data_IF_531613204460
#
_entry.id   IF_531613204460
#
_cell.length_a   1.000
_cell.length_b   1.000
_cell.length_c   1.000
_cell.angle_alpha   90.00
_cell.angle_beta   90.00
_cell.angle_gamma   90.00
#
_symmetry.space_group_name_H-M   'P 1'
#
loop_
_entity.id
_entity.type
_entity.pdbx_description
1 polymer ?
#
# COMPACT_ATOMS: atom_id res chain seq x y z
N UNK A 1 -16.27 3.59 8.39
CA UNK A 1 -15.61 4.86 9.41
C UNK A 1 -15.58 5.23 10.19
N UNK A 2 -14.16 5.09 10.51
CA UNK A 2 -14.10 5.56 11.88
C UNK A 2 -15.27 6.64 12.71
N UNK A 3 -15.91 6.40 13.49
CA UNK A 3 -16.57 7.22 14.31
C UNK A 3 -16.28 7.39 15.41
N UNK A 4 -16.37 8.99 16.12
CA UNK A 4 -16.12 9.08 17.73
C UNK A 4 -14.51 10.00 17.65
N UNK A 5 -14.21 10.21 18.80
CA UNK A 5 -12.93 10.81 18.92
C UNK A 5 -11.55 9.61 18.71
N UNK A 6 -11.07 10.38 17.90
CA UNK A 6 -9.18 9.42 17.45
C UNK A 6 -8.54 9.52 18.52
N UNK A 7 -7.75 8.13 18.87
CA UNK A 7 -7.10 8.60 19.79
C UNK A 7 -5.94 6.97 18.82
N UNK A 8 -4.56 7.97 18.92
CA UNK A 8 -3.72 7.16 18.70
C UNK A 8 -2.99 6.47 19.99
N UNK A 9 -2.51 5.16 19.39
CA UNK A 9 -1.75 3.88 20.58
C UNK A 9 -0.53 3.54 19.65
N UNK A 10 0.29 3.62 20.70
CA UNK A 10 1.58 2.85 19.88
C UNK A 10 1.61 1.40 19.74
N UNK A 11 1.90 0.56 18.71
CA UNK A 11 1.86 -0.92 18.78
C UNK A 11 2.81 -1.25 20.06
N UNK A 12 1.97 -2.43 20.22
CA UNK A 12 2.13 -3.61 21.05
C UNK A 12 2.70 -5.02 20.92
N UNK A 13 3.51 -5.38 21.83
CA UNK A 13 3.41 -7.27 21.44
C UNK A 13 2.45 -7.86 21.15
N UNK A 14 1.81 -8.57 20.15
CA UNK A 14 0.37 -9.42 19.95
C UNK A 14 -0.85 -8.37 19.46
N UNK A 15 -0.64 -7.21 18.96
CA UNK A 15 -1.35 -6.58 18.78
C UNK A 15 -1.68 -7.44 17.24
N UNK A 16 -1.17 -7.83 17.02
CA UNK A 16 -2.02 -8.78 15.67
C UNK A 16 -2.33 -10.13 15.96
N UNK A 17 -2.44 -10.25 17.31
CA UNK A 17 -3.04 -11.51 17.49
C UNK A 17 -4.77 -10.89 18.30
N UNK A 18 -4.62 -9.77 18.86
CA UNK A 18 -5.46 -9.28 19.23
C UNK A 18 -6.79 -8.69 17.93
N UNK A 19 -5.97 -8.26 16.96
CA UNK A 19 -6.64 -8.01 15.89
C UNK A 19 -7.42 -8.98 15.06
N UNK A 20 -6.53 -10.33 14.88
CA UNK A 20 -7.20 -11.66 14.38
C UNK A 20 -8.36 -12.00 15.24
N UNK A 21 -8.42 -11.55 16.89
CA UNK A 21 -9.10 -12.09 18.03
C UNK A 21 -10.67 -11.11 17.98
N UNK A 22 -10.82 -10.17 17.00
CA UNK A 22 -11.47 -9.14 17.01
C UNK A 22 -11.46 -8.01 18.09
N UNK A 23 -10.55 -7.91 19.07
CA UNK A 23 -10.64 -7.46 20.15
C UNK A 23 -10.03 -5.72 19.83
N UNK A 24 -9.59 -5.32 19.16
CA UNK A 24 -8.97 -4.10 18.41
C UNK A 24 -10.37 -4.25 17.26
N UNK A 25 -10.30 -2.74 17.16
CA UNK A 25 -11.01 -2.05 16.41
C UNK A 25 -10.58 -0.54 15.48
N UNK A 26 -10.38 -0.11 14.39
CA UNK A 26 -9.52 0.96 13.93
C UNK A 26 -8.59 0.65 12.79
N UNK A 27 -7.85 1.63 13.02
CA UNK A 27 -6.59 1.35 11.81
C UNK A 27 -5.37 0.99 12.07
N UNK A 28 -4.61 0.02 11.63
CA UNK A 28 -3.04 -0.22 11.84
C UNK A 28 -2.49 0.63 10.82
N UNK A 29 -1.09 1.36 11.37
CA UNK A 29 0.15 1.14 10.61
C UNK A 29 0.80 0.62 10.60
N UNK A 30 1.13 0.02 9.51
CA UNK A 30 1.96 -1.23 8.94
C UNK A 30 2.80 -1.07 7.76
N UNK A 31 3.86 -1.65 7.76
CA UNK A 31 4.25 -2.13 6.52
C UNK A 31 3.79 -3.52 6.21
N UNK A 32 3.33 -3.60 4.39
CA UNK A 32 2.33 -4.76 3.75
C UNK A 32 2.99 -4.96 2.31
N UNK A 33 3.02 -6.55 2.14
CA UNK A 33 3.58 -6.90 0.87
C UNK A 33 3.19 -7.98 0.30
N UNK A 34 2.87 -8.30 -1.06
CA UNK A 34 2.05 -9.44 -1.90
C UNK A 34 3.47 -10.09 -1.76
N UNK A 35 3.24 -11.30 -1.32
CA UNK A 35 4.24 -12.79 -1.93
C UNK A 35 3.87 -12.79 -2.79
N UNK A 36 5.05 -13.55 -3.55
CA UNK A 36 5.47 -13.58 -5.14
C UNK A 36 4.42 -14.82 -5.67
N UNK A 37 3.96 -15.53 -5.10
CA UNK A 37 2.89 -16.76 -5.41
C UNK A 37 1.16 -16.12 -5.54
N UNK A 38 1.05 -15.02 -4.63
CA UNK A 38 -0.44 -13.66 -4.89
C UNK A 38 -0.19 -13.09 -5.88
N UNK A 39 1.25 -12.59 -6.28
CA UNK A 39 0.68 -11.63 -7.30
C UNK A 39 -0.09 -11.82 -8.65
N UNK A 40 -0.03 -13.59 -8.77
CA UNK A 40 -0.55 -13.66 -10.63
C UNK A 40 -2.48 -13.83 -10.09
N UNK A 41 -2.60 -13.91 -9.01
CA UNK A 41 -3.74 -13.56 -7.99
C UNK A 41 -4.35 -11.61 -8.34
N UNK A 42 -3.13 -11.15 -7.83
CA UNK A 42 -3.77 -9.42 -7.99
C UNK A 42 -3.46 -9.33 -8.87
N UNK A 43 -2.74 -9.86 -10.34
CA UNK A 43 -2.36 -8.80 -11.41
C UNK A 43 -3.56 -8.67 -11.86
N UNK A 44 -4.55 -8.38 -12.24
CA UNK A 44 -5.77 -7.84 -12.38
C UNK A 44 -5.86 -5.95 -11.38
N UNK A 45 -5.44 -6.36 -10.72
CA UNK A 45 -5.80 -4.80 -9.23
C UNK A 45 -4.97 -5.84 -7.88
N UNK A 46 -3.68 -4.59 -8.13
CA UNK A 46 -2.66 -4.79 -7.21
C UNK A 46 -3.54 -4.67 -5.81
N UNK A 47 -3.74 -5.10 -4.33
CA UNK A 47 -4.32 -4.72 -3.49
C UNK A 47 -3.92 -3.62 -2.53
N UNK A 48 -2.79 -2.71 -2.61
CA UNK A 48 -2.16 -1.90 -1.86
C UNK A 48 -2.14 -0.75 -2.75
N UNK A 49 -2.99 -0.10 -2.31
CA UNK A 49 -3.03 1.44 -3.07
C UNK A 49 -2.61 2.76 -2.19
N UNK A 50 -1.20 3.26 -2.60
CA UNK A 50 -0.30 4.65 -2.16
C UNK A 50 -0.36 5.63 -2.62
N UNK A 51 -0.76 6.73 -2.23
CA UNK A 51 -0.37 8.41 -2.39
C UNK A 51 0.74 8.88 -2.45
N UNK A 52 1.58 8.20 -3.48
CA UNK A 52 2.91 9.18 -3.85
C UNK A 52 3.29 9.95 -4.35
N UNK A 53 4.58 10.58 -4.63
CA UNK A 53 5.10 11.84 -5.42
C UNK A 53 5.38 10.88 -6.55
N UNK A 54 4.86 11.00 -7.90
CA UNK A 54 5.31 10.41 -9.09
C UNK A 54 6.37 11.34 -9.67
N UNK A 55 7.34 11.01 -9.76
CA UNK A 55 8.25 11.97 -10.55
C UNK A 55 8.57 11.40 -12.02
N UNK A 56 8.18 11.56 -13.10
CA UNK A 56 8.19 10.91 -14.47
C UNK A 56 9.41 10.79 -14.66
N UNK A 57 10.34 11.80 -14.24
CA UNK A 57 12.09 11.91 -14.78
C UNK A 57 12.68 10.90 -14.77
N UNK A 58 12.23 10.01 -13.17
CA UNK A 58 12.68 8.71 -12.38
C UNK A 58 12.06 7.40 -12.61
N UNK A 59 13.09 6.75 -14.10
CA UNK A 59 12.84 5.69 -14.28
C UNK A 59 12.07 4.66 -13.12
N UNK A 60 13.11 4.68 -12.01
CA UNK A 60 12.62 3.42 -10.91
C UNK A 60 11.24 3.46 -10.34
N UNK A 61 10.17 4.98 -10.45
CA UNK A 61 9.18 4.89 -10.18
C UNK A 61 8.21 4.75 -11.11
N UNK A 62 8.71 5.00 -12.72
CA UNK A 62 7.39 5.01 -13.76
C UNK A 62 8.00 3.93 -14.48
N UNK A 63 9.03 3.02 -13.97
CA UNK A 63 9.02 1.77 -14.50
C UNK A 63 10.06 1.80 -16.52
N UNK A 64 10.76 1.15 -16.83
CA UNK A 64 11.45 1.99 -18.16
C UNK A 64 10.68 1.78 -19.27
N UNK A 65 9.44 1.28 -19.63
CA UNK A 65 8.31 1.18 -20.16
C UNK A 65 7.82 2.80 -20.39
N UNK A 66 7.42 3.60 -19.42
CA UNK A 66 6.93 4.51 -19.21
C UNK A 66 8.21 5.67 -19.60
N UNK A 67 9.29 5.46 -18.48
CA UNK A 67 10.23 6.56 -19.55
C UNK A 67 10.94 6.69 -20.42
N UNK A 68 11.02 5.51 -21.26
CA UNK A 68 11.05 5.36 -22.72
C UNK A 68 10.49 6.24 -23.86
N UNK A 69 8.72 6.30 -23.15
CA UNK A 69 7.85 6.70 -24.03
C UNK A 69 7.74 8.06 -23.20
N UNK A 70 8.08 8.74 -22.77
CA UNK A 70 8.59 10.14 -22.38
C UNK A 70 9.75 10.56 -22.90
N UNK A 71 10.81 9.69 -23.03
CA UNK A 71 11.95 10.48 -23.62
C UNK A 71 11.60 10.34 -25.13
N UNK A 72 10.87 9.52 -26.06
CA UNK A 72 10.30 9.52 -27.36
C UNK A 72 9.50 10.62 -26.98
N UNK A 73 8.96 11.64 -26.25
CA UNK A 73 8.12 12.64 -26.81
C UNK A 73 8.76 14.00 -26.41
N UNK A 74 9.81 13.76 -26.08
CA UNK A 74 10.62 14.91 -26.12
C UNK A 74 10.64 15.52 -24.56
N UNK A 75 10.66 14.70 -23.20
CA UNK A 75 10.85 14.80 -22.10
C UNK A 75 9.62 16.25 -21.96
N UNK A 76 8.58 16.23 -22.41
CA UNK A 76 6.99 17.10 -22.21
C UNK A 76 6.54 16.20 -20.66
N UNK A 77 7.45 16.38 -19.51
CA UNK A 77 6.49 15.69 -18.72
C UNK A 77 6.07 16.70 -18.03
N UNK A 78 4.83 15.72 -17.16
CA UNK A 78 4.19 16.61 -15.88
C UNK A 78 5.01 16.88 -14.84
N UNK A 79 4.61 17.84 -14.26
CA UNK A 79 5.40 18.22 -13.18
C UNK A 79 5.22 17.22 -12.33
N UNK A 80 6.02 16.66 -11.46
CA UNK A 80 6.08 15.55 -9.93
C UNK A 80 5.24 16.14 -9.52
N UNK A 81 3.74 14.77 -8.76
CA UNK A 81 2.34 15.05 -9.07
C UNK A 81 2.27 14.06 -7.70
N UNK A 82 1.40 14.15 -7.14
CA UNK A 82 0.84 13.27 -5.92
C UNK A 82 -0.06 12.32 -6.74
N UNK A 83 -0.65 11.24 -7.34
CA UNK A 83 -0.82 10.32 -7.23
C UNK A 83 -1.13 9.13 -6.42
N UNK A 84 -2.25 8.87 -6.45
CA UNK A 84 -2.89 7.26 -5.86
C UNK A 84 -2.27 6.40 -6.89
N UNK A 85 -1.79 5.28 -6.67
CA UNK A 85 -1.11 4.03 -7.27
C UNK A 85 -1.27 3.14 -6.79
N UNK A 86 -1.94 1.47 -7.97
CA UNK A 86 -1.32 0.22 -7.12
C UNK A 86 -0.29 0.00 -7.19
N UNK A 87 0.13 -0.99 -5.50
CA UNK A 87 1.52 -1.38 -5.34
C UNK A 87 1.13 -2.75 -4.95
N UNK A 88 2.37 -3.72 -5.22
CA UNK A 88 1.96 -4.64 -4.25
C UNK A 88 2.74 -5.09 -2.82
N UNK A 89 3.67 -3.65 -3.08
CA UNK A 89 3.74 -3.29 -1.38
C UNK A 89 3.31 -1.92 -0.57
N UNK A 90 3.26 -1.40 0.38
CA UNK A 90 3.32 -0.33 1.20
C UNK A 90 4.12 -0.60 2.28
N UNK A 91 4.94 0.95 2.88
CA UNK A 91 5.39 0.89 3.76
C UNK A 91 4.86 2.25 4.87
N UNK A 92 4.87 1.39 6.03
CA UNK A 92 3.89 2.75 6.94
C UNK A 92 2.33 3.24 6.50
N UNK A 93 1.78 2.19 6.22
CA UNK A 93 0.46 2.23 5.54
C UNK A 93 -0.58 1.67 6.67
N UNK A 94 -1.56 3.62 6.95
CA UNK A 94 -3.14 2.73 7.27
C UNK A 94 -3.92 1.82 7.06
N UNK A 95 -4.12 1.08 7.34
CA UNK A 95 -5.00 -0.21 6.93
C UNK A 95 -6.14 -0.47 7.96
N UNK A 96 -7.62 -0.40 7.49
CA UNK A 96 -8.58 -0.44 8.33
C UNK A 96 -8.28 -1.66 8.64
N UNK A 97 -8.52 -1.77 10.02
CA UNK A 97 -8.46 -3.53 11.04
C UNK A 97 -9.33 -4.87 10.41
N UNK A 98 -10.65 -4.56 9.49
CA UNK A 98 -11.00 -6.00 9.34
C UNK A 98 -10.26 -5.77 7.71
N UNK A 99 -10.21 -5.22 7.02
CA UNK A 99 -9.39 -5.28 5.70
C UNK A 99 -8.03 -6.31 6.02
N UNK A 100 -7.04 -5.29 7.15
CA UNK A 100 -6.08 -5.96 7.55
C UNK A 100 -5.86 -7.34 8.00
N UNK A 101 -7.17 -7.76 8.00
CA UNK A 101 -7.81 -9.13 9.15
C UNK A 101 -7.23 -9.95 7.71
N UNK A 102 -8.49 -9.63 6.47
CA UNK A 102 -8.88 -10.42 5.53
C UNK A 102 -7.27 -10.29 4.48
N UNK A 103 -6.35 -9.41 4.66
CA UNK A 103 -5.41 -9.66 3.94
C UNK A 103 -4.07 -10.45 4.62
N UNK A 104 -4.26 -10.80 5.93
CA UNK A 104 -3.42 -11.64 6.78
C UNK A 104 -4.27 -12.89 6.53
N UNK A 105 -5.09 -13.20 6.48
CA UNK A 105 -5.68 -14.46 6.15
C UNK A 105 -5.88 -14.78 4.95
N UNK A 106 -5.57 -14.29 3.67
CA UNK A 106 -5.20 -14.53 2.15
C UNK A 106 -3.57 -14.84 2.28
N UNK A 107 -2.82 -14.54 2.91
CA UNK A 107 -1.37 -14.82 3.16
C UNK A 107 -0.58 -13.52 2.74
N UNK A 108 -1.21 -11.97 3.04
CA UNK A 108 -0.51 -11.06 3.14
C UNK A 108 0.43 -11.08 4.43
N UNK A 109 1.65 -10.41 3.66
CA UNK A 109 2.75 -10.53 4.73
C UNK A 109 2.52 -9.43 5.54
N UNK A 110 2.89 -8.77 6.74
CA UNK A 110 2.57 -7.69 7.26
C UNK A 110 4.40 -7.03 8.24
N UNK A 111 4.71 -6.23 8.55
CA UNK A 111 5.93 -6.09 9.12
C UNK A 111 5.59 -4.80 10.12
#
# INVERSE_FOLDING_TARGET
MTCGRLVKKEAYEGIIQDMLDDKIFGVLECDIRTPEHLKDYFSEMTPIFKNILIDCENESIIGSHMYQYIESRGKQCAKPARKLIGSYFGEKILIHVPLLKWYITHGMEIT
#
